data_IF_272597233446
#
_entry.id   IF_272597233446
#
_cell.length_a   1.000
_cell.length_b   1.000
_cell.length_c   1.000
_cell.angle_alpha   90.00
_cell.angle_beta   90.00
_cell.angle_gamma   90.00
#
_symmetry.space_group_name_H-M   'P 1'
#
loop_
_entity.id
_entity.type
_entity.pdbx_description
1 polymer ?
#
# COMPACT_ATOMS: atom_id res chain seq x y z
N UNK A 1 -27.89 23.66 -40.66
CA UNK A 1 -26.98 22.88 -41.17
C UNK A 1 -25.71 22.80 -42.23
N UNK A 2 -26.32 23.02 -43.30
CA UNK A 2 -25.08 23.40 -44.28
C UNK A 2 -24.33 24.52 -44.27
N UNK A 3 -24.85 25.35 -43.66
CA UNK A 3 -23.28 26.49 -43.12
C UNK A 3 -22.97 26.37 -42.43
N UNK A 4 -22.64 25.42 -41.35
CA UNK A 4 -21.54 25.42 -40.54
C UNK A 4 -20.16 24.51 -41.62
N UNK A 5 -20.87 23.23 -42.26
CA UNK A 5 -20.02 22.65 -43.08
C UNK A 5 -19.22 23.30 -44.35
N UNK A 6 -20.06 24.22 -45.00
CA UNK A 6 -20.05 25.53 -45.76
C UNK A 6 -19.18 25.80 -45.40
N UNK A 7 -18.68 26.47 -44.04
CA UNK A 7 -17.52 27.52 -44.08
C UNK A 7 -16.58 26.53 -43.64
N UNK A 8 -16.71 24.96 -42.99
CA UNK A 8 -15.31 24.46 -42.32
C UNK A 8 -14.66 24.23 -43.91
N UNK A 9 -15.79 23.78 -45.06
CA UNK A 9 -14.89 22.88 -46.17
C UNK A 9 -14.17 24.23 -46.86
N UNK A 10 -14.32 25.49 -47.04
CA UNK A 10 -14.39 26.56 -47.50
C UNK A 10 -13.13 26.85 -46.88
N UNK A 11 -12.50 26.27 -45.52
CA UNK A 11 -11.17 26.78 -44.96
C UNK A 11 -10.51 25.42 -44.56
N UNK A 12 -9.96 25.42 -45.23
CA UNK A 12 -8.89 23.99 -44.93
C UNK A 12 -8.07 24.51 -43.74
N UNK A 13 -7.47 25.72 -43.25
CA UNK A 13 -6.67 25.32 -41.97
C UNK A 13 -8.15 25.20 -40.90
N UNK A 14 -8.79 25.81 -41.00
CA UNK A 14 -10.08 25.00 -39.75
C UNK A 14 -9.98 23.42 -39.73
N UNK A 15 -10.20 22.91 -41.05
CA UNK A 15 -10.46 21.53 -40.70
C UNK A 15 -8.97 20.76 -40.48
N UNK A 16 -7.72 21.25 -40.64
CA UNK A 16 -6.39 20.88 -39.96
C UNK A 16 -6.59 20.93 -38.82
N UNK A 17 -7.25 22.37 -38.31
CA UNK A 17 -7.11 22.58 -36.68
C UNK A 17 -8.49 21.83 -35.88
N UNK A 18 -9.80 21.54 -35.96
CA UNK A 18 -10.57 20.65 -35.66
C UNK A 18 -9.80 18.94 -35.73
N UNK A 19 -9.10 18.49 -36.88
CA UNK A 19 -8.36 17.17 -36.76
C UNK A 19 -7.35 17.45 -35.71
N UNK A 20 -6.11 18.10 -35.58
CA UNK A 20 -5.34 18.34 -34.54
C UNK A 20 -5.90 18.54 -32.87
N UNK A 21 -7.65 19.09 -32.94
CA UNK A 21 -8.24 19.57 -31.77
C UNK A 21 -8.53 18.60 -31.07
N UNK A 22 -8.94 17.40 -32.19
CA UNK A 22 -9.56 16.26 -32.27
C UNK A 22 -9.01 15.23 -31.48
N UNK A 23 -7.26 15.36 -31.97
CA UNK A 23 -6.45 14.45 -31.21
C UNK A 23 -5.54 14.70 -29.93
N UNK A 24 -5.94 16.07 -29.64
CA UNK A 24 -5.24 16.80 -27.96
C UNK A 24 -5.82 15.90 -27.15
N UNK A 25 -7.13 15.63 -26.84
CA UNK A 25 -6.96 14.44 -25.81
C UNK A 25 -6.46 13.18 -25.55
N UNK A 26 -6.05 12.75 -26.94
CA UNK A 26 -5.10 11.30 -27.18
C UNK A 26 -3.92 11.66 -26.48
N UNK A 27 -3.25 12.79 -27.38
CA UNK A 27 -2.01 13.32 -27.15
C UNK A 27 -1.55 13.78 -25.85
N UNK A 28 -2.81 14.43 -24.73
CA UNK A 28 -2.80 14.50 -23.77
C UNK A 28 -2.31 13.48 -22.46
N UNK A 29 -3.32 12.39 -23.13
CA UNK A 29 -3.40 11.55 -22.13
C UNK A 29 -1.67 10.62 -22.34
N UNK A 30 -1.89 10.20 -23.59
CA UNK A 30 -0.79 8.95 -24.13
C UNK A 30 0.54 9.74 -23.52
N UNK A 31 1.11 11.28 -23.41
CA UNK A 31 1.91 11.79 -22.62
C UNK A 31 1.65 12.03 -21.08
N UNK A 32 0.94 12.45 -20.32
CA UNK A 32 0.77 12.17 -18.94
C UNK A 32 0.57 10.83 -18.76
N UNK A 33 -0.55 10.11 -18.88
CA UNK A 33 -0.69 8.36 -18.61
C UNK A 33 0.97 8.05 -18.83
N UNK A 34 1.31 7.83 -19.90
CA UNK A 34 2.15 6.78 -20.27
C UNK A 34 3.94 7.63 -19.68
N UNK A 35 3.83 8.35 -19.18
CA UNK A 35 4.84 9.08 -18.40
C UNK A 35 4.73 8.32 -16.92
N UNK A 36 3.58 8.41 -16.27
CA UNK A 36 3.25 7.68 -15.20
C UNK A 36 2.57 6.58 -14.75
N UNK A 37 2.92 5.62 -15.84
CA UNK A 37 1.88 4.13 -16.14
C UNK A 37 2.53 3.14 -14.82
N UNK A 38 3.48 3.53 -14.62
CA UNK A 38 3.87 2.22 -13.87
C UNK A 38 5.21 2.66 -12.61
N UNK A 39 4.87 3.86 -12.24
CA UNK A 39 5.87 4.56 -11.06
C UNK A 39 6.58 3.18 -10.11
N UNK A 40 5.43 2.61 -9.42
CA UNK A 40 5.78 1.84 -8.57
C UNK A 40 6.83 0.53 -8.49
N UNK A 41 6.76 0.06 -10.19
CA UNK A 41 7.77 -0.62 -10.37
C UNK A 41 9.10 -0.65 -10.27
N UNK A 42 9.42 0.76 -10.75
CA UNK A 42 10.27 1.44 -10.48
C UNK A 42 10.79 1.99 -9.13
N UNK A 43 10.28 1.17 -8.32
CA UNK A 43 11.06 1.61 -6.88
C UNK A 43 12.03 1.50 -6.37
N UNK A 44 12.79 0.44 -7.20
CA UNK A 44 14.09 -0.21 -6.96
C UNK A 44 15.21 0.34 -7.58
N UNK A 45 15.07 1.44 -8.17
CA UNK A 45 15.57 2.76 -8.51
C UNK A 45 15.81 3.74 -7.59
N UNK A 46 14.59 3.49 -6.64
CA UNK A 46 14.42 4.86 -5.25
C UNK A 46 15.72 4.52 -4.22
N UNK A 47 16.62 4.65 -4.39
CA UNK A 47 18.32 4.66 -3.15
C UNK A 47 17.53 5.59 -1.89
N UNK A 48 17.97 4.41 -0.58
CA UNK A 48 17.72 4.81 0.51
C UNK A 48 19.23 4.39 1.00
N UNK A 49 19.32 5.67 1.50
CA UNK A 49 21.01 5.62 2.37
C UNK A 49 20.87 5.06 3.66
N UNK A 50 21.66 3.99 4.11
CA UNK A 50 21.57 2.62 5.17
C UNK A 50 23.11 3.10 6.07
N UNK A 51 23.04 3.93 7.52
CA UNK A 51 24.30 4.11 7.78
C UNK A 51 24.45 3.12 8.98
N UNK A 52 25.21 2.60 9.14
CA UNK A 52 25.38 1.40 9.90
C UNK A 52 26.36 2.09 10.78
N UNK A 53 26.07 2.12 12.03
CA UNK A 53 26.95 2.27 13.35
C UNK A 53 27.06 1.79 14.42
N UNK A 54 26.29 0.33 14.30
CA UNK A 54 26.12 -0.66 14.84
C UNK A 54 27.82 -1.22 16.01
N UNK A 55 27.38 -1.41 16.92
CA UNK A 55 28.90 -2.51 17.14
C UNK A 55 28.52 -3.67 17.57
N UNK A 56 28.96 -5.12 17.36
CA UNK A 56 29.12 -6.15 17.72
C UNK A 56 28.87 -6.52 19.41
N UNK A 57 27.49 -6.83 20.21
CA UNK A 57 27.71 -7.39 21.15
C UNK A 57 27.75 -9.27 21.63
N UNK A 58 27.60 -9.07 22.51
CA UNK A 58 27.52 -10.53 22.82
C UNK A 58 26.19 -11.11 23.95
N UNK A 59 25.98 -11.84 23.09
CA UNK A 59 24.64 -12.47 23.81
C UNK A 59 24.45 -13.55 23.90
N UNK A 60 24.45 -14.11 25.57
CA UNK A 60 24.53 -15.25 25.86
C UNK A 60 26.27 -16.22 25.33
N UNK A 61 26.93 -15.61 25.35
CA UNK A 61 28.24 -16.34 24.71
C UNK A 61 28.79 -16.13 23.18
N UNK A 62 27.41 -15.86 22.60
CA UNK A 62 27.06 -16.10 20.71
C UNK A 62 27.45 -14.17 20.77
N UNK A 63 28.24 -13.91 19.67
CA UNK A 63 28.41 -12.47 19.06
C UNK A 63 27.39 -12.47 18.43
N UNK A 64 27.00 -11.06 18.39
CA UNK A 64 25.59 -10.83 17.58
C UNK A 64 25.58 -9.22 16.75
N UNK A 65 25.58 -9.18 15.75
CA UNK A 65 25.72 -8.07 15.17
C UNK A 65 24.40 -7.76 14.19
N UNK A 66 23.63 -6.53 15.04
CA UNK A 66 22.34 -6.51 14.28
C UNK A 66 22.08 -5.99 12.72
N UNK A 67 23.15 -5.12 13.41
CA UNK A 67 23.23 -4.15 12.14
C UNK A 67 23.68 -4.51 10.78
N UNK A 68 24.95 -5.53 10.68
CA UNK A 68 25.80 -5.78 9.92
C UNK A 68 24.65 -6.67 8.92
N UNK A 69 23.78 -7.73 10.07
CA UNK A 69 22.69 -8.65 9.49
C UNK A 69 21.74 -7.67 8.53
N UNK A 70 21.29 -7.16 9.22
CA UNK A 70 20.21 -6.33 8.30
C UNK A 70 20.95 -5.33 7.62
N UNK A 71 21.70 -4.87 7.46
CA UNK A 71 22.27 -4.33 6.16
C UNK A 71 22.50 -5.37 4.98
N UNK A 72 22.95 -6.65 5.51
CA UNK A 72 22.86 -7.93 4.58
C UNK A 72 22.00 -7.93 3.90
N UNK A 73 20.77 -8.78 4.57
CA UNK A 73 19.02 -8.76 4.33
C UNK A 73 18.93 -7.35 3.39
N UNK A 74 18.83 -6.40 3.70
CA UNK A 74 18.19 -5.63 3.00
C UNK A 74 19.51 -4.71 1.44
N UNK A 75 20.59 -5.44 1.20
CA UNK A 75 20.98 -5.87 0.06
C UNK A 75 20.42 -6.19 -1.06
N UNK A 76 19.57 -7.52 -0.35
CA UNK A 76 19.41 -8.17 -1.47
C UNK A 76 17.37 -8.17 -1.43
N UNK A 77 17.51 -6.69 -1.09
CA UNK A 77 15.41 -6.25 -1.52
C UNK A 77 15.68 -5.47 -2.62
N UNK A 78 14.87 -6.48 -3.54
CA UNK A 78 14.34 -5.96 -4.75
C UNK A 78 13.15 -4.52 -4.67
N UNK A 79 13.01 -4.42 -3.83
CA UNK A 79 11.99 -3.10 -3.37
C UNK A 79 12.64 -1.84 -3.95
N UNK A 80 13.63 -1.70 -3.18
CA UNK A 80 14.25 -0.56 -3.06
C UNK A 80 15.79 -0.42 -2.97
N UNK A 81 16.66 0.52 -3.68
CA UNK A 81 17.70 0.20 -3.59
C UNK A 81 18.46 1.03 -2.19
N UNK A 82 18.62 0.05 -1.28
CA UNK A 82 19.22 0.40 -0.36
C UNK A 82 20.93 0.47 -0.47
N UNK A 83 21.48 1.45 -0.10
CA UNK A 83 22.89 1.39 0.03
C UNK A 83 23.50 1.94 1.31
N UNK A 84 24.68 1.19 1.38
CA UNK A 84 25.25 1.25 3.22
C UNK A 84 26.47 2.42 2.60
N UNK A 85 26.29 3.25 3.37
CA UNK A 85 26.75 4.48 2.94
C UNK A 85 27.24 5.38 4.46
N UNK A 86 28.54 5.99 4.29
CA UNK A 86 28.92 7.27 5.77
C UNK A 86 28.23 8.78 5.56
N UNK A 87 27.81 8.38 7.28
CA UNK A 87 26.62 9.51 7.74
C UNK A 87 26.57 10.95 6.85
N UNK A 88 28.07 11.39 6.76
CA UNK A 88 28.35 12.56 5.67
C UNK A 88 28.15 12.23 4.30
N UNK A 89 27.82 11.32 3.91
CA UNK A 89 27.49 10.53 2.05
C UNK A 89 26.17 10.78 2.37
N UNK A 90 25.69 10.04 3.14
CA UNK A 90 24.04 10.36 3.01
C UNK A 90 23.46 11.60 3.63
N UNK A 91 23.95 11.93 4.57
CA UNK A 91 23.39 13.60 3.87
C UNK A 91 23.04 14.39 2.77
N UNK A 92 24.37 14.51 2.11
CA UNK A 92 24.66 14.97 0.99
C UNK A 92 24.24 14.46 0.25
N UNK A 93 23.30 12.89 -0.28
CA UNK A 93 22.80 12.59 -0.94
C UNK A 93 21.43 12.31 -0.83
N UNK A 94 20.67 12.50 0.35
CA UNK A 94 19.12 13.36 0.80
C UNK A 94 19.24 14.77 0.53
N UNK A 95 20.04 15.60 0.52
CA UNK A 95 19.96 16.72 0.77
C UNK A 95 20.06 17.16 -1.01
N UNK A 96 20.56 16.61 -1.71
CA UNK A 96 20.84 16.78 -2.98
C UNK A 96 19.81 15.83 -3.97
N UNK A 97 18.77 15.10 -3.30
CA UNK A 97 17.69 14.64 -4.07
C UNK A 97 18.11 13.06 -4.61
N UNK A 98 19.49 12.42 -4.67
CA UNK A 98 19.94 11.45 -4.68
C UNK A 98 19.52 10.14 -3.95
N UNK A 99 18.87 10.77 -2.41
CA UNK A 99 18.46 9.46 -1.68
C UNK A 99 16.85 10.20 -1.55
N UNK A 100 15.93 8.84 -1.19
CA UNK A 100 14.38 9.75 -0.76
C UNK A 100 14.49 9.85 -0.01
N UNK A 101 15.56 8.67 1.17
CA UNK A 101 15.53 8.64 2.62
C UNK A 101 17.28 8.21 3.22
N UNK A 102 16.99 8.34 4.45
CA UNK A 102 18.38 8.09 5.35
C UNK A 102 17.71 7.62 6.20
N UNK A 103 18.54 6.09 6.70
CA UNK A 103 18.17 5.00 7.51
C UNK A 103 19.60 5.35 8.27
N UNK A 104 19.76 5.83 10.17
CA UNK A 104 20.92 5.22 10.87
C UNK A 104 20.59 4.53 12.30
N UNK A 105 21.20 3.65 12.52
CA UNK A 105 21.28 2.14 13.18
C UNK A 105 22.20 2.58 13.65
N UNK A 106 21.79 3.05 15.23
CA UNK A 106 22.85 3.54 16.27
C UNK A 106 23.89 2.59 16.78
N UNK A 107 24.90 3.18 17.42
CA UNK A 107 26.18 2.10 18.43
C UNK A 107 26.05 1.30 18.66
N UNK A 108 24.81 1.55 19.54
CA UNK A 108 24.51 0.54 20.61
C UNK A 108 23.29 -0.19 19.82
N UNK A 109 22.61 -0.51 18.63
CA UNK A 109 21.87 -1.01 18.93
C UNK A 109 21.73 -2.52 18.82
N UNK A 110 22.94 -3.52 18.50
CA UNK A 110 23.09 -4.81 19.46
C UNK A 110 23.13 -5.07 20.89
N UNK A 111 23.94 -3.81 21.46
CA UNK A 111 23.89 -4.14 22.81
C UNK A 111 22.62 -3.88 23.52
N UNK A 112 21.82 -3.15 22.93
CA UNK A 112 20.51 -2.92 23.28
C UNK A 112 19.69 -4.41 22.81
N UNK A 113 19.66 -4.44 21.80
CA UNK A 113 18.99 -5.81 21.39
C UNK A 113 19.34 -6.89 22.58
N UNK A 114 20.75 -7.37 23.29
CA UNK A 114 20.69 -8.12 23.98
C UNK A 114 20.32 -7.86 25.70
N UNK A 115 19.14 -6.82 26.08
CA UNK A 115 18.77 -6.46 27.17
C UNK A 115 17.55 -6.95 27.38
N UNK A 116 16.76 -7.25 26.44
CA UNK A 116 15.46 -7.87 26.21
C UNK A 116 15.02 -8.50 27.05
N UNK A 117 15.83 -9.20 27.40
CA UNK A 117 15.53 -10.86 28.69
C UNK A 117 16.09 -9.81 30.15
N UNK A 118 16.13 -8.66 30.25
CA UNK A 118 16.55 -7.81 31.40
C UNK A 118 15.55 -7.33 32.45
N UNK A 119 15.73 -7.03 33.71
CA UNK A 119 14.86 -6.20 33.92
C UNK A 119 14.13 -5.47 33.61
N UNK A 120 15.28 -4.33 32.78
CA UNK A 120 14.94 -3.26 32.26
C UNK A 120 15.88 -2.87 30.51
N UNK A 121 14.75 -4.08 29.79
CA UNK A 121 14.92 -3.48 28.83
C UNK A 121 15.25 -1.80 27.95
N UNK A 122 16.23 -2.65 26.97
CA UNK A 122 16.09 -0.93 26.59
C UNK A 122 15.63 -1.06 24.58
N UNK A 123 15.10 -0.06 24.29
CA UNK A 123 14.73 -0.40 22.92
C UNK A 123 16.13 0.55 22.17
N UNK A 124 16.06 -0.44 20.68
CA UNK A 124 16.66 -0.31 19.62
C UNK A 124 15.88 1.26 19.28
N UNK A 125 16.35 2.34 18.81
CA UNK A 125 16.13 3.91 18.81
C UNK A 125 16.61 4.22 17.37
N UNK A 126 16.02 4.02 15.75
CA UNK A 126 16.51 4.41 14.84
C UNK A 126 16.42 5.76 14.60
N UNK A 127 17.13 6.32 14.16
CA UNK A 127 17.45 7.80 13.41
C UNK A 127 16.62 7.75 12.29
N UNK A 128 15.96 8.31 11.60
CA UNK A 128 15.81 8.37 10.38
C UNK A 128 15.27 9.63 9.92
N UNK A 129 15.56 10.05 8.18
CA UNK A 129 15.79 11.32 7.39
C UNK A 129 14.87 11.36 6.58
N UNK A 130 14.35 12.05 5.96
CA UNK A 130 13.24 12.44 4.91
C UNK A 130 13.55 13.89 4.19
N UNK A 131 12.93 14.05 2.73
CA UNK A 131 13.24 15.61 2.65
C UNK A 131 11.99 16.12 1.77
N UNK A 132 10.71 15.87 2.21
CA UNK A 132 9.97 16.38 1.91
C UNK A 132 9.81 17.19 0.74
N UNK A 133 10.67 18.90 1.19
CA UNK A 133 10.93 19.78 0.27
C UNK A 133 11.17 19.43 -1.34
N UNK A 134 12.06 17.88 -1.39
CA UNK A 134 12.65 18.06 -2.85
C UNK A 134 11.52 16.91 -3.55
N UNK A 135 10.88 15.72 -2.95
CA UNK A 135 9.71 15.12 -3.02
C UNK A 135 8.96 14.53 -2.33
N UNK A 136 7.73 14.93 -2.40
CA UNK A 136 6.34 13.77 -1.30
C UNK A 136 6.72 13.17 -1.18
N UNK A 137 6.17 12.70 -2.92
CA UNK A 137 5.78 11.26 -3.02
C UNK A 137 7.36 10.32 -3.01
N UNK A 138 8.32 11.02 -3.04
CA UNK A 138 9.66 9.84 -2.73
C UNK A 138 9.45 10.21 -1.23
N UNK A 139 8.98 11.12 -0.34
CA UNK A 139 9.68 10.83 0.87
C UNK A 139 7.88 9.72 1.66
N UNK A 140 6.88 9.56 0.73
CA UNK A 140 6.11 8.58 1.44
C UNK A 140 6.45 7.23 1.12
N UNK A 141 7.17 6.93 0.09
CA UNK A 141 8.21 5.58 -0.61
C UNK A 141 8.97 5.38 0.69
N UNK A 142 10.26 6.56 0.79
CA UNK A 142 10.93 6.12 2.09
C UNK A 142 10.31 5.74 3.19
N UNK A 143 9.23 6.18 3.54
CA UNK A 143 8.37 6.30 4.98
C UNK A 143 7.92 4.80 5.13
N UNK A 144 7.76 3.80 3.43
CA UNK A 144 7.56 2.78 3.51
C UNK A 144 8.82 1.32 3.55
N UNK A 145 9.85 2.26 3.06
CA UNK A 145 11.30 1.52 3.25
C UNK A 145 11.77 1.89 4.68
N UNK A 146 12.02 2.64 5.40
CA UNK A 146 11.84 2.62 6.66
C UNK A 146 11.18 1.82 7.50
N UNK A 147 10.09 1.15 7.13
CA UNK A 147 9.08 0.43 7.74
C UNK A 147 9.58 -1.35 7.60
N UNK A 148 10.00 -1.26 6.11
CA UNK A 148 10.52 -2.50 6.18
C UNK A 148 12.10 -2.75 6.78
N UNK A 149 12.97 -1.70 6.88
CA UNK A 149 13.97 -2.16 7.54
C UNK A 149 13.61 -2.32 9.28
N UNK A 150 13.10 -1.16 9.64
CA UNK A 150 12.12 -1.62 10.85
C UNK A 150 11.47 -2.80 11.46
N UNK A 151 10.72 -3.57 10.25
CA UNK A 151 10.52 -4.96 10.12
C UNK A 151 12.00 -6.03 10.43
N UNK A 152 12.48 -5.61 9.49
CA UNK A 152 13.94 -6.41 8.86
C UNK A 152 14.56 -6.19 10.28
N UNK A 153 14.81 -5.62 11.11
CA UNK A 153 15.21 -5.65 12.68
C UNK A 153 14.74 -6.23 13.48
N UNK A 154 13.13 -6.27 13.54
CA UNK A 154 12.60 -6.94 14.45
C UNK A 154 12.66 -8.35 13.84
N UNK A 155 12.52 -8.88 13.51
CA UNK A 155 12.15 -9.95 12.94
C UNK A 155 14.09 -10.49 13.03
N UNK A 156 15.34 -9.90 12.59
CA UNK A 156 16.21 -10.52 13.20
C UNK A 156 16.81 -10.37 14.70
N UNK A 157 16.35 -9.77 15.41
CA UNK A 157 16.01 -9.74 16.97
C UNK A 157 15.43 -11.08 17.42
N UNK A 158 13.93 -11.33 16.73
CA UNK A 158 12.82 -11.73 17.26
C UNK A 158 13.83 -13.60 17.22
N UNK A 159 14.30 -13.61 15.61
CA UNK A 159 15.52 -14.95 15.53
C UNK A 159 16.54 -15.50 16.15
N UNK A 160 17.16 -14.68 16.44
CA UNK A 160 18.70 -14.33 17.86
C UNK A 160 17.67 -14.64 18.97
N UNK A 161 16.66 -14.44 19.48
CA UNK A 161 16.47 -14.78 21.21
C UNK A 161 15.46 -15.69 20.79
N UNK A 162 14.68 -16.62 19.92
CA UNK A 162 14.10 -17.94 19.40
C UNK A 162 15.25 -19.19 19.68
N UNK A 163 16.19 -18.85 18.37
CA UNK A 163 16.90 -19.73 18.42
C UNK A 163 17.69 -19.90 19.99
N UNK A 164 18.12 -18.95 20.64
CA UNK A 164 18.43 -19.25 22.29
C UNK A 164 17.54 -19.51 23.02
N UNK A 165 16.45 -19.29 23.35
CA UNK A 165 15.27 -19.54 23.85
C UNK A 165 15.35 -21.58 23.55
N UNK A 166 15.45 -21.49 22.03
CA UNK A 166 14.93 -23.49 21.64
C UNK A 166 16.40 -23.99 22.37
N UNK A 167 17.42 -23.84 22.07
CA UNK A 167 18.52 -24.36 22.62
C UNK A 167 18.61 -24.56 24.37
N UNK A 168 18.34 -23.33 25.28
CA UNK A 168 18.27 -23.44 26.68
C UNK A 168 17.21 -24.75 26.73
N UNK A 169 15.87 -24.66 26.05
CA UNK A 169 14.88 -25.39 26.55
C UNK A 169 15.42 -26.47 25.96
N UNK A 170 16.45 -27.05 25.08
CA UNK A 170 16.86 -28.90 24.57
C UNK A 170 17.68 -28.68 25.82
N UNK A 171 18.97 -28.21 26.28
CA UNK A 171 19.45 -28.34 27.22
C UNK A 171 18.67 -28.65 28.44
N UNK A 172 17.88 -27.89 28.71
CA UNK A 172 17.34 -28.04 30.01
C UNK A 172 16.25 -29.20 30.08
N UNK A 173 15.94 -29.58 29.05
CA UNK A 173 15.25 -31.18 28.50
C UNK A 173 16.42 -32.20 28.80
N UNK A 174 17.39 -31.75 28.42
CA UNK A 174 18.48 -33.13 28.35
C UNK A 174 18.96 -33.22 29.88
N UNK A 175 18.85 -32.32 30.27
CA UNK A 175 19.65 -32.38 32.42
C UNK A 175 18.30 -32.65 33.00
N UNK A 176 17.40 -32.74 32.85
CA UNK A 176 16.08 -33.06 33.63
C UNK A 176 16.37 -34.77 32.71
N UNK A 177 16.13 -35.25 31.82
CA UNK A 177 16.30 -36.83 31.36
C UNK A 177 17.69 -37.62 32.17
N UNK A 178 18.52 -36.64 32.23
CA UNK A 178 19.95 -37.35 32.89
C UNK A 178 19.95 -36.91 34.38
N UNK A 179 18.67 -36.23 34.84
CA UNK A 179 18.81 -36.28 36.35
C UNK A 179 17.92 -37.32 36.84
N UNK A 180 16.69 -37.47 35.86
CA UNK A 180 15.87 -38.43 35.98
C UNK A 180 16.58 -40.34 36.23
N UNK A 181 17.55 -40.14 35.23
CA UNK A 181 18.25 -41.48 34.82
C UNK A 181 19.63 -41.25 36.12
N UNK A 182 20.06 -40.61 36.96
CA UNK A 182 20.82 -40.80 37.96
C UNK A 182 19.87 -41.00 38.90
N UNK A 183 18.83 -40.31 39.02
CA UNK A 183 18.02 -40.91 40.50
C UNK A 183 17.58 -42.51 40.33
N UNK A 184 17.42 -42.86 39.22
CA UNK A 184 16.80 -44.10 38.99
C UNK A 184 17.94 -45.06 38.96
N UNK A 185 19.14 -44.64 39.02
CA UNK A 185 20.54 -45.22 39.46
C UNK A 185 20.66 -45.34 40.89
N UNK A 186 20.39 -44.30 41.74
CA UNK A 186 20.57 -44.20 42.64
C UNK A 186 19.20 -45.16 43.54
N UNK A 187 18.26 -45.26 43.05
CA UNK A 187 17.35 -46.31 43.04
C UNK A 187 17.52 -47.70 43.32
N UNK A 188 17.99 -47.59 42.62
CA UNK A 188 18.39 -49.00 42.31
C UNK A 188 20.02 -49.48 43.41
N UNK A 189 21.11 -48.70 43.64
CA UNK A 189 21.75 -48.82 44.70
C UNK A 189 21.60 -48.30 46.02
N UNK A 190 20.23 -47.97 46.26
CA UNK A 190 19.63 -47.77 47.44
C UNK A 190 19.13 -49.47 47.58
N UNK A 191 18.76 -49.69 46.77
CA UNK A 191 17.75 -51.24 46.98
C UNK A 191 18.72 -52.34 47.28
N UNK A 192 20.04 -52.38 46.90
CA UNK A 192 20.84 -53.34 46.63
C UNK A 192 21.08 -53.13 48.17
N UNK A 193 21.96 -51.70 48.62
CA UNK A 193 22.28 -51.15 50.60
C UNK A 193 21.19 -51.58 51.28
N UNK A 194 19.69 -51.70 50.97
CA UNK A 194 18.93 -51.97 52.10
C UNK A 194 18.85 -53.56 51.98
N UNK A 195 19.02 -54.07 50.47
CA UNK A 195 18.65 -55.65 51.05
C UNK A 195 19.97 -56.21 51.75
N UNK A 196 21.04 -55.65 51.79
CA UNK A 196 22.64 -56.03 52.35
C UNK A 196 22.71 -55.69 53.36
N UNK A 197 21.76 -54.39 54.05
CA UNK A 197 21.62 -54.03 55.33
C UNK A 197 20.44 -54.89 56.16
N UNK A 198 19.88 -55.46 55.24
CA UNK A 198 18.74 -56.80 55.97
C UNK A 198 19.61 -58.12 56.14
N UNK A 199 20.25 -58.32 55.39
CA UNK A 199 21.31 -59.61 55.40
C UNK A 199 22.05 -59.59 56.77
N UNK A 200 22.91 -58.20 57.05
CA UNK A 200 23.41 -57.69 58.03
C UNK A 200 22.63 -58.25 59.85
N UNK A 201 21.36 -57.49 59.34
CA UNK A 201 19.91 -57.74 60.20
C UNK A 201 20.22 -59.10 60.82
N UNK A 202 20.17 -60.09 59.72
CA UNK A 202 19.82 -60.97 60.42
C UNK A 202 20.76 -61.73 60.91
N UNK A 203 22.01 -62.00 60.11
CA UNK A 203 23.37 -62.24 61.00
C UNK A 203 23.30 -61.56 62.35
N UNK A 204 23.25 -60.15 62.71
CA UNK A 204 23.01 -59.50 63.97
C UNK A 204 22.10 -59.91 64.84
N UNK A 205 20.79 -60.34 64.05
CA UNK A 205 19.82 -61.61 64.96
C UNK A 205 20.35 -62.90 65.49
N UNK A 206 21.11 -63.46 64.57
CA UNK A 206 21.71 -64.59 65.27
C UNK A 206 22.83 -64.74 66.14
N UNK A 207 23.23 -63.54 66.32
CA UNK A 207 23.90 -63.54 67.32
C UNK A 207 24.16 -62.72 68.82
N UNK A 208 23.21 -61.70 68.72
CA UNK A 208 22.90 -61.20 69.54
C UNK A 208 22.52 -62.25 70.61
N UNK A 209 21.88 -63.19 70.90
CA UNK A 209 22.05 -63.79 72.29
C UNK A 209 23.22 -64.67 72.86
N UNK A 210 23.68 -64.57 71.97
CA UNK A 210 25.28 -64.64 72.51
C UNK A 210 25.64 -63.05 73.38
N UNK A 211 25.78 -61.79 72.55
CA UNK A 211 25.90 -60.86 72.83
C UNK A 211 25.38 -59.94 74.06
N UNK A 212 23.99 -60.46 74.99
CA UNK A 212 23.35 -59.60 75.11
C UNK A 212 22.81 -58.55 74.82
N UNK A 213 23.03 -57.21 75.81
CA UNK A 213 22.31 -56.22 75.63
C UNK A 213 22.84 -55.15 74.81
N UNK A 214 24.24 -56.06 74.02
CA UNK A 214 24.71 -54.99 73.31
C UNK A 214 24.34 -55.00 71.86
N UNK A 215 24.02 -56.92 72.10
CA UNK A 215 23.80 -57.37 70.17
C UNK A 215 22.63 -56.42 70.12
N UNK A 216 21.66 -56.57 70.91
CA UNK A 216 20.18 -55.85 70.77
C UNK A 216 20.67 -54.26 70.52
N UNK A 217 20.85 -53.54 71.14
CA UNK A 217 21.27 -52.43 70.51
C UNK A 217 21.82 -52.39 69.19
N UNK A 218 23.32 -53.02 68.95
CA UNK A 218 23.41 -53.29 67.56
C UNK A 218 22.35 -53.84 66.89
N UNK A 219 21.39 -54.48 66.87
CA UNK A 219 20.02 -55.20 66.32
C UNK A 219 19.36 -53.96 65.44
N UNK A 220 19.27 -53.01 66.98
CA UNK A 220 18.32 -52.07 66.65
C UNK A 220 19.09 -50.81 65.55
N UNK A 221 19.98 -50.38 65.90
CA UNK A 221 20.71 -49.64 65.33
C UNK A 221 20.46 -49.87 63.88
N UNK A 222 20.93 -51.08 63.34
CA UNK A 222 21.02 -51.79 62.07
C UNK A 222 19.84 -51.75 61.40
N UNK A 223 18.75 -51.77 61.75
CA UNK A 223 17.20 -51.57 61.51
C UNK A 223 16.73 -50.06 61.22
N UNK A 224 17.39 -48.96 62.20
CA UNK A 224 17.03 -47.81 61.98
C UNK A 224 18.24 -47.63 60.73
N UNK A 225 19.29 -48.04 60.43
CA UNK A 225 20.08 -47.80 59.28
C UNK A 225 19.04 -48.36 58.15
N UNK A 226 18.20 -49.37 58.07
CA UNK A 226 17.37 -49.84 56.92
C UNK A 226 16.16 -48.70 57.28
N UNK A 227 15.70 -48.28 57.90
CA UNK A 227 14.52 -47.60 57.88
C UNK A 227 14.90 -46.26 57.63
N UNK A 228 16.24 -45.49 57.53
CA UNK A 228 16.70 -44.29 56.97
C UNK A 228 16.94 -44.78 55.54
N UNK A 229 17.67 -45.69 55.20
CA UNK A 229 17.67 -46.12 53.60
C UNK A 229 16.23 -46.12 52.99
N UNK A 230 15.18 -46.64 53.44
CA UNK A 230 14.14 -46.88 52.51
C UNK A 230 13.53 -45.37 52.41
N UNK A 231 13.19 -44.68 53.25
CA UNK A 231 13.24 -43.34 53.67
C UNK A 231 13.79 -42.32 52.25
N UNK A 232 15.02 -42.80 52.37
CA UNK A 232 15.92 -42.18 51.41
C UNK A 232 15.17 -42.75 49.64
N UNK A 233 15.39 -43.81 49.73
CA UNK A 233 14.78 -44.30 48.58
C UNK A 233 13.42 -43.76 48.35
N UNK A 234 12.44 -43.36 49.36
CA UNK A 234 10.87 -42.94 49.05
C UNK A 234 10.97 -41.52 48.44
N UNK A 235 11.98 -41.02 49.15
CA UNK A 235 12.27 -39.50 48.53
C UNK A 235 12.88 -39.15 47.50
N UNK A 236 14.25 -40.46 46.91
CA UNK A 236 14.33 -40.11 45.25
C UNK A 236 13.51 -40.68 44.56
N UNK A 237 12.20 -41.57 44.48
CA UNK A 237 11.22 -41.91 43.56
C UNK A 237 9.88 -41.03 43.87
N UNK A 238 10.36 -39.95 44.72
CA UNK A 238 8.81 -39.12 44.79
C UNK A 238 10.02 -37.70 43.97
N UNK A 239 11.21 -37.32 44.04
CA UNK A 239 12.29 -36.41 43.28
C UNK A 239 11.79 -36.99 41.89
N UNK A 240 12.24 -38.32 41.48
CA UNK A 240 12.03 -38.45 40.33
C UNK A 240 11.15 -38.29 39.49
N UNK A 241 9.89 -38.45 39.89
CA UNK A 241 8.72 -38.29 39.34
C UNK A 241 8.26 -37.13 39.30
N UNK A 242 8.58 -36.55 40.05
CA UNK A 242 8.90 -34.43 40.17
C UNK A 242 9.51 -34.36 38.66
N UNK A 243 10.60 -34.74 38.54
CA UNK A 243 11.29 -34.55 37.37
C UNK A 243 10.93 -35.32 36.02
N UNK A 244 10.12 -36.29 36.04
CA UNK A 244 9.97 -37.11 35.03
C UNK A 244 8.76 -36.43 34.53
N UNK A 245 7.71 -36.13 35.23
CA UNK A 245 6.82 -34.81 35.07
C UNK A 245 7.03 -33.33 34.32
N UNK A 246 8.54 -32.86 35.25
CA UNK A 246 8.58 -31.66 34.18
C UNK A 246 9.49 -32.18 33.06
N UNK A 247 9.65 -33.02 32.61
CA UNK A 247 10.54 -33.81 31.22
C UNK A 247 9.31 -33.50 30.44
N UNK A 248 7.65 -34.33 30.82
CA UNK A 248 6.96 -34.52 30.13
C UNK A 248 6.30 -33.47 29.84
N UNK A 249 5.85 -31.84 30.64
CA UNK A 249 5.34 -31.01 30.32
C UNK A 249 6.19 -30.06 29.13
N UNK A 250 7.41 -30.40 29.19
CA UNK A 250 8.22 -29.96 28.28
C UNK A 250 8.48 -30.70 26.94
N UNK A 251 7.87 -31.85 27.35
CA UNK A 251 7.90 -32.42 25.46
C UNK A 251 6.66 -32.16 25.12
N UNK A 252 5.65 -31.53 25.67
CA UNK A 252 4.17 -31.24 25.01
C UNK A 252 4.38 -29.72 24.73
N UNK A 253 5.71 -28.98 24.89
CA UNK A 253 6.07 -27.80 24.50
C UNK A 253 7.48 -27.91 22.62
N UNK A 254 6.27 -27.77 22.08
CA UNK A 254 7.35 -28.46 20.82
C UNK A 254 7.76 -26.95 20.43
N UNK A 255 9.18 -27.57 20.76
CA UNK A 255 10.64 -26.51 19.64
C UNK A 255 11.11 -26.68 18.77
N UNK A 256 10.11 -26.66 16.90
CA UNK A 256 11.04 -27.66 16.28
C UNK A 256 11.23 -26.73 15.47
N UNK A 257 11.66 -26.84 14.15
CA UNK A 257 12.28 -25.55 13.46
C UNK A 257 10.65 -24.79 13.09
N UNK A 258 9.53 -25.70 12.59
CA UNK A 258 8.50 -25.29 12.28
C UNK A 258 7.62 -24.07 13.49
N UNK A 259 7.99 -24.32 14.13
CA UNK A 259 7.34 -23.91 15.45
C UNK A 259 7.94 -22.37 15.64
N UNK A 260 9.35 -22.40 15.09
CA UNK A 260 9.99 -21.15 15.00
C UNK A 260 9.76 -20.40 13.59
N UNK A 261 9.68 -21.21 12.63
CA UNK A 261 8.57 -20.45 11.45
C UNK A 261 7.50 -19.29 11.88
N UNK A 262 6.61 -20.33 12.43
CA UNK A 262 5.29 -20.28 12.72
C UNK A 262 5.41 -18.76 13.64
N UNK A 263 6.46 -19.02 14.75
CA UNK A 263 6.58 -17.34 15.57
C UNK A 263 7.18 -16.51 14.76
N UNK A 264 7.81 -16.47 14.10
CA UNK A 264 8.50 -15.72 13.04
C UNK A 264 7.21 -14.87 11.89
N UNK A 265 6.16 -15.75 11.42
CA UNK A 265 5.18 -15.56 10.67
C UNK A 265 3.86 -16.16 11.43
N UNK A 266 3.35 -14.98 12.53
CA UNK A 266 2.04 -15.17 13.05
C UNK A 266 1.21 -14.78 12.43
N UNK A 267 1.73 -13.68 12.07
CA UNK A 267 0.74 -12.66 11.13
C UNK A 267 0.35 -13.07 9.48
N UNK A 268 -0.66 -13.88 8.91
CA UNK A 268 -1.01 -14.27 7.67
C UNK A 268 -1.96 -13.17 7.21
N UNK A 269 -1.55 -12.63 6.05
CA UNK A 269 -2.52 -11.16 5.64
C UNK A 269 -2.57 -11.94 4.51
N UNK A 270 -4.16 -11.72 4.61
CA UNK A 270 -4.87 -12.59 3.06
C UNK A 270 -5.35 -11.34 2.47
N UNK A 271 -4.44 -10.77 1.35
CA UNK A 271 -5.21 -9.33 0.40
C UNK A 271 -6.30 -9.55 -0.49
N UNK A 272 -7.70 -9.90 -0.24
CA UNK A 272 -8.73 -9.52 -1.12
C UNK A 272 -9.58 -8.40 -1.58
N UNK A 273 -8.39 -8.11 -3.08
CA UNK A 273 -9.39 -6.98 -3.46
C UNK A 273 -10.39 -7.21 -4.14
N UNK A 274 -11.18 -6.01 -4.38
CA UNK A 274 -12.71 -6.13 -4.79
C UNK A 274 -12.47 -5.51 -5.89
N UNK A 275 -11.48 -5.21 -6.93
CA UNK A 275 -11.08 -4.68 -8.01
C UNK A 275 -9.70 -5.22 -8.30
N UNK A 276 -9.05 -5.24 -9.70
CA UNK A 276 -8.08 -5.42 -9.71
C UNK A 276 -6.89 -4.52 -10.53
N UNK A 277 -6.09 -3.58 -10.31
CA UNK A 277 -5.46 -2.91 -11.51
C UNK A 277 -4.09 -3.27 -11.44
N UNK A 278 -3.60 -3.12 -12.17
CA UNK A 278 -1.92 -3.70 -12.41
C UNK A 278 -1.04 -2.87 -12.40
N UNK A 279 -1.41 -1.62 -13.29
CA UNK A 279 -0.91 -0.66 -13.55
C UNK A 279 -1.52 0.91 -12.24
N UNK A 280 -0.64 1.53 -12.00
CA UNK A 280 -1.15 3.09 -11.54
C UNK A 280 -1.48 3.66 -12.14
N UNK A 281 -1.37 3.23 -13.42
CA UNK A 281 -1.65 4.13 -15.10
C UNK A 281 -3.34 4.25 -15.21
N UNK A 282 -3.72 3.01 -14.78
CA UNK A 282 -5.18 2.34 -15.36
C UNK A 282 -5.92 2.99 -14.08
N UNK A 283 -5.36 3.42 -12.79
CA UNK A 283 -6.61 4.31 -11.53
C UNK A 283 -6.34 5.58 -11.53
N UNK A 284 -5.50 6.26 -12.84
CA UNK A 284 -5.16 7.76 -12.94
C UNK A 284 -6.08 7.93 -14.42
N UNK A 285 -6.18 7.12 -14.90
CA UNK A 285 -6.95 7.26 -16.28
C UNK A 285 -7.97 7.85 -16.58
N UNK A 286 -9.61 7.62 -15.71
CA UNK A 286 -10.47 8.00 -15.24
C UNK A 286 -10.20 9.36 -15.52
N UNK A 287 -9.32 10.21 -15.11
CA UNK A 287 -9.52 11.47 -14.52
C UNK A 287 -8.56 12.22 -15.55
N UNK A 288 -7.50 11.74 -16.14
CA UNK A 288 -6.55 12.23 -16.79
C UNK A 288 -7.47 11.81 -18.10
N UNK A 289 -8.27 11.09 -19.02
CA UNK A 289 -8.93 10.71 -19.88
C UNK A 289 -10.30 11.89 -19.68
N UNK A 290 -10.99 12.38 -18.69
CA UNK A 290 -11.80 13.41 -18.62
C UNK A 290 -11.34 14.89 -18.46
N UNK A 291 -10.05 14.77 -17.92
CA UNK A 291 -9.31 16.17 -18.36
C UNK A 291 -8.97 16.37 -19.60
N UNK A 292 -8.50 15.26 -20.56
CA UNK A 292 -8.37 16.02 -21.82
C UNK A 292 -9.12 16.31 -22.75
N UNK A 293 -10.66 15.45 -22.73
CA UNK A 293 -11.66 15.65 -23.25
C UNK A 293 -12.28 17.39 -22.68
N UNK A 294 -11.90 17.44 -21.58
CA UNK A 294 -12.54 19.00 -21.60
C UNK A 294 -11.34 19.66 -22.20
N UNK A 295 -9.84 19.63 -21.61
CA UNK A 295 -9.12 20.28 -22.82
C UNK A 295 -8.98 20.54 -24.41
N UNK A 296 -9.47 19.49 -24.95
CA UNK A 296 -10.32 19.18 -25.85
C UNK A 296 -11.35 20.29 -26.52
N UNK A 297 -12.65 19.68 -25.80
CA UNK A 297 -13.23 21.15 -25.86
C UNK A 297 -13.17 22.38 -25.64
N UNK A 298 -12.24 22.84 -24.39
CA UNK A 298 -12.19 24.48 -24.56
C UNK A 298 -11.42 25.19 -25.66
N UNK A 299 -10.49 24.17 -26.31
CA UNK A 299 -9.66 24.50 -27.07
C UNK A 299 -10.65 24.47 -28.86
N UNK A 300 -11.55 23.65 -29.20
CA UNK A 300 -12.44 23.73 -29.97
C UNK A 300 -13.44 24.94 -29.50
N UNK A 301 -13.76 25.23 -28.74
CA UNK A 301 -14.27 26.77 -28.69
C UNK A 301 -13.32 27.55 -28.49
N UNK A 302 -12.08 27.87 -28.33
CA UNK A 302 -11.53 28.49 -28.64
C UNK A 302 -10.82 29.04 -29.91
N UNK A 303 -10.76 27.98 -30.64
CA UNK A 303 -10.47 28.00 -32.36
C UNK A 303 -11.80 27.87 -33.50
N UNK A 304 -12.57 27.30 -32.79
CA UNK A 304 -14.20 27.25 -33.57
C UNK A 304 -14.84 28.66 -33.92
N UNK A 305 -15.23 29.62 -34.89
CA UNK A 305 -15.57 30.87 -34.64
C UNK A 305 -17.25 30.64 -34.38
N UNK A 306 -17.44 30.65 -33.32
CA UNK A 306 -18.96 30.30 -32.65
C UNK A 306 -19.97 31.28 -32.63
N UNK A 307 -19.52 32.39 -32.87
CA UNK A 307 -20.10 33.40 -32.56
C UNK A 307 -20.21 34.23 -34.42
N UNK A 308 -19.26 33.96 -34.79
CA UNK A 308 -19.15 34.69 -36.24
C UNK A 308 -19.66 33.79 -37.30
N UNK A 309 -20.20 33.16 -37.03
CA UNK A 309 -21.29 31.79 -37.78
C UNK A 309 -22.59 32.13 -37.69
N UNK A 310 -22.87 32.78 -36.66
CA UNK A 310 -24.30 33.72 -36.29
C UNK A 310 -24.63 34.19 -37.48
N UNK A 311 -25.76 34.31 -37.91
CA UNK A 311 -26.90 34.90 -38.84
C UNK A 311 -28.29 34.61 -38.73
N UNK A 312 -28.83 36.36 -39.04
CA UNK A 312 -29.89 36.79 -39.20
C UNK A 312 -30.91 35.94 -40.17
N UNK A 313 -30.75 35.99 -41.11
CA UNK A 313 -30.88 35.31 -42.00
C UNK A 313 -31.44 33.90 -42.23
N UNK A 314 -31.02 32.98 -40.94
CA UNK A 314 -31.10 31.86 -41.00
C UNK A 314 -32.31 31.36 -39.81
N UNK A 315 -32.93 31.09 -39.85
CA UNK A 315 -33.89 30.29 -38.33
C UNK A 315 -32.76 29.60 -37.50
N UNK A 316 -33.13 29.83 -36.18
CA UNK A 316 -32.56 29.67 -35.14
C UNK A 316 -32.67 28.14 -34.76
N UNK A 317 -33.29 27.44 -35.14
CA UNK A 317 -33.41 25.70 -35.05
C UNK A 317 -32.56 25.38 -36.46
N UNK A 318 -32.12 25.85 -37.72
CA UNK A 318 -31.24 25.36 -38.49
C UNK A 318 -29.96 25.84 -38.17
N UNK A 319 -29.69 27.11 -37.25
CA UNK A 319 -28.57 27.11 -36.51
C UNK A 319 -27.86 26.58 -35.34
N UNK A 320 -28.85 26.10 -34.87
CA UNK A 320 -28.57 25.01 -33.36
C UNK A 320 -28.30 23.70 -33.93
N UNK A 321 -28.91 23.23 -35.00
CA UNK A 321 -29.12 21.90 -35.35
C UNK A 321 -27.74 21.69 -36.22
N UNK A 322 -27.01 22.92 -36.82
CA UNK A 322 -25.82 22.77 -37.54
C UNK A 322 -24.61 22.68 -36.27
N UNK A 323 -24.80 23.59 -34.96
CA UNK A 323 -23.62 23.38 -34.02
C UNK A 323 -23.93 22.37 -32.70
N UNK A 324 -24.78 21.57 -33.08
CA UNK A 324 -24.90 20.52 -32.28
C UNK A 324 -24.38 19.10 -33.34
N UNK A 325 -24.64 19.17 -34.16
CA UNK A 325 -24.12 18.49 -35.41
C UNK A 325 -22.64 18.55 -35.52
N UNK A 326 -22.21 19.27 -35.10
CA UNK A 326 -20.40 19.65 -34.76
C UNK A 326 -19.94 19.09 -33.73
N UNK A 327 -20.40 19.77 -32.57
CA UNK A 327 -20.32 18.89 -31.33
C UNK A 327 -20.44 17.76 -30.87
N UNK A 328 -21.31 17.06 -31.50
CA UNK A 328 -21.48 15.32 -31.93
C UNK A 328 -20.05 15.25 -32.70
N UNK A 329 -20.42 15.69 -34.21
CA UNK A 329 -18.74 14.76 -34.88
C UNK A 329 -18.08 15.47 -34.07
N UNK A 330 -17.17 16.64 -33.71
CA UNK A 330 -15.69 16.74 -32.92
C UNK A 330 -15.61 15.80 -31.93
N UNK A 331 -16.69 15.83 -31.00
CA UNK A 331 -16.77 15.01 -29.43
C UNK A 331 -16.73 13.12 -29.76
N UNK A 332 -17.21 12.90 -30.93
CA UNK A 332 -17.14 11.71 -31.33
C UNK A 332 -15.72 11.28 -31.93
N UNK A 333 -15.19 12.29 -32.57
CA UNK A 333 -13.87 12.32 -32.96
C UNK A 333 -12.66 12.24 -31.81
N UNK A 334 -12.68 12.93 -30.91
CA UNK A 334 -12.09 12.54 -30.09
C UNK A 334 -12.06 11.76 -28.94
N UNK A 335 -13.63 11.33 -28.74
CA UNK A 335 -13.55 9.98 -28.45
C UNK A 335 -13.41 8.69 -28.78
N UNK A 336 -13.67 8.61 -30.25
CA UNK A 336 -12.82 7.52 -30.63
C UNK A 336 -11.39 7.15 -30.85
N UNK A 337 -10.68 8.52 -31.05
CA UNK A 337 -9.39 8.44 -31.34
C UNK A 337 -8.54 8.58 -29.75
N UNK A 338 -9.59 8.62 -29.08
CA UNK A 338 -8.57 8.72 -27.41
C UNK A 338 -9.07 7.03 -26.79
N UNK A 339 -10.25 6.19 -27.67
CA UNK A 339 -10.74 5.21 -26.87
C UNK A 339 -9.78 4.01 -27.90
N UNK A 340 -9.28 4.15 -29.02
CA UNK A 340 -8.66 3.47 -29.95
C UNK A 340 -6.88 3.57 -28.98
N UNK A 341 -6.78 4.59 -28.95
CA UNK A 341 -5.27 4.90 -28.13
C UNK A 341 -5.21 4.17 -26.78
N UNK A 342 -6.22 4.45 -25.92
CA UNK A 342 -6.30 3.81 -24.57
C UNK A 342 -6.42 1.77 -24.39
N UNK A 343 -7.29 1.72 -25.52
CA UNK A 343 -7.06 0.18 -25.98
C UNK A 343 -5.96 -0.98 -26.11
N UNK A 344 -5.28 0.14 -27.55
CA UNK A 344 -4.43 -0.45 -28.09
C UNK A 344 -3.23 -0.32 -28.18
N UNK A 345 -2.72 1.14 -27.58
CA UNK A 345 -1.59 1.98 -27.39
C UNK A 345 -1.03 1.76 -26.14
N UNK A 346 -1.94 1.99 -25.22
CA UNK A 346 -1.96 1.70 -23.59
C UNK A 346 -2.05 -0.28 -23.03
N UNK A 347 -2.53 -0.49 -24.17
CA UNK A 347 -2.96 -2.03 -24.09
C UNK A 347 -3.83 -2.54 -22.99
N UNK A 348 -5.14 -1.58 -22.62
CA UNK A 348 -5.42 -1.68 -20.57
C UNK A 348 -7.08 -2.53 -21.29
N UNK A 349 -6.81 -3.58 -20.00
CA UNK A 349 -8.18 -4.51 -20.23
C UNK A 349 -9.19 -3.72 -19.48
N UNK A 350 -10.42 -3.54 -20.29
CA UNK A 350 -11.40 -2.66 -19.95
C UNK A 350 -12.49 -3.59 -19.44
N UNK A 351 -12.78 -3.37 -18.81
CA UNK A 351 -14.13 -4.99 -18.34
C UNK A 351 -15.44 -4.69 -19.29
N UNK A 352 -16.00 -3.56 -19.01
CA UNK A 352 -17.08 -2.74 -20.20
C UNK A 352 -16.63 -1.88 -21.03
N UNK A 353 -16.83 -2.43 -22.31
CA UNK A 353 -15.64 -1.07 -22.83
C UNK A 353 -17.24 -0.55 -23.87
N UNK A 354 -18.44 -1.18 -23.76
CA UNK A 354 -19.61 -0.29 -24.20
C UNK A 354 -20.37 0.95 -23.03
N UNK A 355 -19.84 0.38 -21.51
CA UNK A 355 -19.84 1.64 -20.74
C UNK A 355 -18.78 2.55 -20.93
N UNK A 356 -17.77 1.88 -20.95
CA UNK A 356 -16.57 3.09 -21.49
C UNK A 356 -16.63 3.99 -22.61
N UNK A 357 -16.60 3.83 -24.16
CA UNK A 357 -17.25 3.87 -24.80
C UNK A 357 -18.24 5.23 -24.79
N UNK A 358 -19.70 4.80 -23.86
CA UNK A 358 -20.82 5.48 -23.73
C UNK A 358 -20.38 6.63 -23.26
N UNK A 359 -19.38 6.55 -21.78
CA UNK A 359 -18.94 7.55 -21.16
C UNK A 359 -18.06 8.62 -21.48
N UNK A 360 -16.97 8.02 -22.18
CA UNK A 360 -16.47 8.78 -23.55
C UNK A 360 -16.95 9.83 -24.36
N UNK A 361 -18.44 9.53 -25.00
CA UNK A 361 -19.38 10.10 -26.02
C UNK A 361 -20.02 11.04 -25.07
N UNK A 362 -20.26 10.89 -24.30
CA UNK A 362 -21.36 11.63 -23.20
C UNK A 362 -20.53 12.70 -23.33
N UNK A 363 -18.97 12.17 -22.40
CA UNK A 363 -18.62 13.39 -21.64
C UNK A 363 -17.94 14.45 -22.74
N UNK A 364 -17.43 13.79 -23.89
CA UNK A 364 -17.17 14.35 -24.86
C UNK A 364 -18.04 15.91 -25.11
N UNK A 365 -19.31 15.65 -25.91
CA UNK A 365 -19.98 15.93 -26.23
C UNK A 365 -20.67 17.01 -24.96
N UNK A 366 -20.51 16.68 -23.30
CA UNK A 366 -21.54 17.60 -23.02
C UNK A 366 -20.17 18.73 -22.29
N UNK A 367 -18.95 18.31 -22.51
CA UNK A 367 -18.28 18.97 -22.32
C UNK A 367 -17.36 20.52 -23.56
N UNK A 368 -17.94 20.06 -24.77
CA UNK A 368 -18.02 20.80 -26.22
C UNK A 368 -19.57 21.63 -25.85
N UNK A 369 -20.60 20.97 -25.19
CA UNK A 369 -21.69 21.87 -25.31
C UNK A 369 -21.35 23.01 -24.26
N UNK A 370 -20.78 22.27 -22.95
CA UNK A 370 -20.63 23.37 -21.99
C UNK A 370 -19.39 24.49 -22.25
N UNK A 371 -18.77 24.32 -22.29
CA UNK A 371 -17.36 25.23 -23.14
C UNK A 371 -18.23 26.20 -24.21
N UNK A 372 -18.70 25.52 -25.35
CA UNK A 372 -19.18 26.42 -26.36
C UNK A 372 -20.03 27.67 -25.88
N UNK A 373 -21.31 26.79 -24.77
CA UNK A 373 -21.81 27.67 -24.24
C UNK A 373 -21.86 28.90 -23.82
N UNK A 374 -20.38 29.16 -22.85
CA UNK A 374 -19.99 29.79 -22.22
C UNK A 374 -19.48 30.77 -23.28
N UNK A 375 -18.60 30.41 -24.56
CA UNK A 375 -18.22 31.44 -25.94
C UNK A 375 -19.30 31.87 -26.17
N UNK A 376 -20.67 31.72 -26.62
CA UNK A 376 -21.51 32.10 -27.48
C UNK A 376 -22.12 33.04 -26.45
N UNK A 377 -22.38 33.27 -25.46
CA UNK A 377 -22.84 33.55 -24.18
C UNK A 377 -21.99 35.12 -24.10
N UNK A 378 -20.30 34.77 -23.86
CA UNK A 378 -19.56 36.23 -23.15
C UNK A 378 -18.05 35.89 -24.33
N UNK A 379 -17.95 35.53 -25.59
CA UNK A 379 -16.94 35.21 -26.53
C UNK A 379 -16.08 34.76 -25.31
N UNK A 380 -15.10 36.15 -25.69
CA UNK A 380 -13.27 35.58 -24.78
C UNK A 380 -13.03 35.42 -23.59
N UNK A 381 -14.29 36.52 -22.71
CA UNK A 381 -14.84 36.23 -21.36
C UNK A 381 -15.38 34.73 -21.49
N UNK A 382 -16.07 34.47 -21.68
CA UNK A 382 -16.62 32.84 -21.99
C UNK A 382 -15.53 31.78 -21.61
N UNK A 383 -14.65 31.92 -22.64
CA UNK A 383 -13.22 31.59 -23.06
C UNK A 383 -12.28 31.39 -21.18
N UNK A 384 -12.17 32.35 -20.91
CA UNK A 384 -11.45 32.77 -20.02
C UNK A 384 -12.68 32.07 -18.82
N UNK A 385 -14.12 31.84 -18.61
CA UNK A 385 -15.03 31.34 -17.58
C UNK A 385 -14.78 29.75 -17.67
N UNK A 386 -14.44 29.05 -19.17
CA UNK A 386 -14.11 27.59 -19.16
C UNK A 386 -12.79 27.43 -18.76
N UNK A 387 -11.78 27.54 -18.99
CA UNK A 387 -10.88 27.45 -18.20
C UNK A 387 -10.67 27.67 -16.58
N UNK A 388 -11.30 28.78 -16.15
CA UNK A 388 -11.25 28.87 -14.96
C UNK A 388 -12.86 27.02 -14.07
N UNK A 389 -13.33 26.83 -15.16
CA UNK A 389 -14.51 26.10 -14.67
C UNK A 389 -13.69 24.94 -14.60
N UNK A 390 -12.69 23.99 -15.88
CA UNK A 390 -11.20 23.26 -16.08
C UNK A 390 -10.95 23.15 -14.64
N UNK A 391 -10.08 24.24 -13.65
CA UNK A 391 -9.20 24.61 -12.86
C UNK A 391 -10.07 24.10 -11.77
N UNK A 392 -11.24 24.58 -11.38
CA UNK A 392 -12.20 24.28 -10.36
C UNK A 392 -12.64 22.48 -10.35
N UNK A 393 -12.56 22.23 -11.79
CA UNK A 393 -13.27 20.17 -11.80
C UNK A 393 -11.87 19.71 -11.66
N UNK A 394 -10.58 20.37 -12.08
CA UNK A 394 -9.58 19.83 -11.65
C UNK A 394 -9.15 19.46 -9.58
N UNK A 395 -9.89 20.50 -9.32
CA UNK A 395 -9.45 20.37 -7.73
C UNK A 395 -11.02 19.72 -6.62
N UNK A 396 -11.46 19.29 -7.72
CA UNK A 396 -13.15 19.34 -7.37
C UNK A 396 -13.92 17.98 -7.43
N UNK A 397 -13.46 17.36 -8.65
CA UNK A 397 -13.57 15.59 -9.30
C UNK A 397 -13.34 14.63 -8.62
N UNK A 398 -12.78 15.04 -7.36
CA UNK A 398 -12.01 13.32 -6.77
C UNK A 398 -10.62 12.43 -8.07
N UNK A 399 -10.22 12.95 -8.45
CA UNK A 399 -9.21 12.68 -9.49
C UNK A 399 -8.15 11.51 -9.36
N UNK A 400 -7.34 11.91 -8.35
CA UNK A 400 -5.89 11.26 -7.57
C UNK A 400 -6.46 11.05 -6.48
N UNK A 401 -7.21 11.98 -5.67
CA UNK A 401 -7.45 11.24 -3.87
C UNK A 401 -8.81 11.68 -3.94
N UNK A 402 -8.64 10.71 -3.05
CA UNK A 402 -10.46 10.45 -2.43
C UNK A 402 -10.77 11.92 -2.28
N UNK A 403 -12.30 12.52 -1.76
CA UNK A 403 -12.44 13.99 -2.36
C UNK A 403 -12.38 14.27 -0.97
N UNK A 404 -12.39 13.33 0.37
CA UNK A 404 -12.35 13.80 1.71
C UNK A 404 -11.51 14.20 2.19
N UNK A 405 -10.05 13.78 1.50
CA UNK A 405 -9.23 14.54 1.34
C UNK A 405 -8.83 15.74 0.89
N UNK A 406 -9.72 16.46 0.50
CA UNK A 406 -10.02 18.43 -0.38
C UNK A 406 -10.64 18.96 0.96
N UNK A 407 -10.29 19.99 0.79
CA UNK A 407 -10.38 21.24 1.78
C UNK A 407 -11.94 21.30 1.26
N UNK A 408 -12.96 21.38 2.08
CA UNK A 408 -14.56 21.51 2.76
C UNK A 408 -14.82 22.66 1.47
N UNK A 409 -14.33 23.65 0.41
CA UNK A 409 -14.84 24.62 -0.55
C UNK A 409 -15.12 22.98 -1.80
N UNK A 410 -13.97 22.63 -1.91
CA UNK A 410 -13.61 21.41 -3.70
C UNK A 410 -14.81 20.41 -2.87
N UNK A 411 -14.99 19.81 -1.58
CA UNK A 411 -15.77 18.97 -0.93
C UNK A 411 -17.55 19.63 -1.54
N UNK A 412 -17.87 20.52 -1.07
CA UNK A 412 -18.98 21.12 -1.46
C UNK A 412 -19.20 21.39 -2.97
N UNK A 413 -18.24 22.20 -3.77
CA UNK A 413 -18.01 21.90 -5.21
C UNK A 413 -18.35 20.26 -5.78
N UNK A 414 -17.81 19.56 -5.43
CA UNK A 414 -17.71 18.20 -5.77
C UNK A 414 -19.10 17.64 -6.52
N UNK A 415 -20.07 17.57 -6.14
CA UNK A 415 -21.37 17.07 -6.69
C UNK A 415 -22.01 18.23 -7.47
N UNK A 416 -21.50 19.16 -8.04
CA UNK A 416 -21.79 20.16 -9.27
C UNK A 416 -20.89 20.08 -9.97
N UNK A 417 -19.87 19.43 -9.95
CA UNK A 417 -18.82 19.47 -11.11
C UNK A 417 -19.06 18.09 -11.99
N UNK A 418 -19.36 18.67 -13.49
CA UNK A 418 -19.78 17.46 -14.38
C UNK A 418 -18.49 16.67 -14.61
N UNK A 419 -17.10 16.82 -14.36
CA UNK A 419 -16.26 15.84 -14.28
C UNK A 419 -16.39 15.30 -13.45
N UNK A 420 -16.87 15.17 -12.31
CA UNK A 420 -16.96 14.01 -11.06
C UNK A 420 -17.58 13.19 -11.80
N UNK A 421 -18.75 13.26 -12.40
CA UNK A 421 -19.43 11.77 -12.89
C UNK A 421 -19.06 11.34 -14.17
N UNK A 422 -18.15 11.77 -15.19
CA UNK A 422 -17.17 11.67 -16.01
C UNK A 422 -16.36 10.56 -15.28
N UNK A 423 -15.62 10.89 -14.53
CA UNK A 423 -14.71 10.19 -13.97
C UNK A 423 -15.22 9.28 -13.29
N UNK A 424 -16.28 8.92 -12.54
CA UNK A 424 -17.09 7.90 -12.12
C UNK A 424 -17.55 7.02 -12.93
N UNK A 425 -18.13 7.16 -14.20
CA UNK A 425 -18.77 6.84 -15.13
C UNK A 425 -17.53 6.06 -16.25
N UNK A 426 -15.71 6.71 -16.03
CA UNK A 426 -15.02 5.83 -16.28
C UNK A 426 -14.62 4.49 -15.19
N UNK A 427 -14.15 4.97 -13.58
CA UNK A 427 -14.26 3.56 -13.03
C UNK A 427 -14.65 2.64 -13.28
N UNK A 428 -16.32 3.05 -13.21
CA UNK A 428 -17.41 1.74 -13.12
C UNK A 428 -17.16 0.88 -14.76
N UNK A 429 -16.49 2.23 -15.79
CA UNK A 429 -16.16 0.84 -16.89
C UNK A 429 -15.31 0.37 -16.88
N UNK A 430 -14.23 0.70 -16.00
CA UNK A 430 -13.08 -0.01 -16.49
C UNK A 430 -12.64 -1.05 -15.12
N UNK A 431 -12.94 -0.74 -14.12
CA UNK A 431 -13.00 -1.52 -12.64
C UNK A 431 -14.54 -1.89 -12.55
N UNK A 432 -15.35 -2.34 -12.63
CA UNK A 432 -16.60 -3.02 -12.15
C UNK A 432 -16.29 -2.97 -10.73
N UNK A 433 -17.81 -2.30 -10.56
CA UNK A 433 -18.05 -1.94 -8.72
C UNK A 433 -17.42 -0.79 -8.14
N UNK A 434 -16.04 0.04 -9.06
CA UNK A 434 -15.59 0.58 -8.44
C UNK A 434 -15.40 2.43 -8.25
N UNK A 435 -16.77 2.39 -8.84
CA UNK A 435 -17.96 3.89 -9.01
C UNK A 435 -18.49 3.48 -7.71
N UNK A 436 -19.07 5.15 -7.16
CA UNK A 436 -19.77 5.91 -6.27
C UNK A 436 -21.26 5.70 -6.42
N UNK A 437 -21.38 5.52 -7.61
CA UNK A 437 -22.41 5.54 -8.48
C UNK A 437 -22.75 4.90 -9.54
N UNK A 438 -24.07 4.56 -10.01
CA UNK A 438 -24.40 3.01 -11.21
C UNK A 438 -23.87 3.64 -12.51
N UNK A 439 -23.64 2.79 -13.17
CA UNK A 439 -23.67 3.70 -14.85
C UNK A 439 -24.35 4.46 -15.17
N UNK A 440 -25.97 3.84 -15.37
CA UNK A 440 -27.22 4.28 -15.63
C UNK A 440 -27.25 6.01 -15.04
N UNK A 441 -27.24 5.97 -14.11
CA UNK A 441 -27.15 7.57 -13.12
C UNK A 441 -25.69 7.83 -13.51
N UNK A 442 -24.83 7.71 -13.66
CA UNK A 442 -23.53 8.82 -14.54
C UNK A 442 -24.16 8.95 -15.87
N UNK A 443 -24.51 7.97 -16.81
CA UNK A 443 -25.07 8.24 -18.06
C UNK A 443 -26.74 9.18 -17.62
N UNK A 444 -27.09 8.96 -17.05
CA UNK A 444 -28.49 10.08 -17.49
C UNK A 444 -27.86 11.51 -16.90
N UNK A 445 -27.07 11.66 -15.91
CA UNK A 445 -26.59 13.12 -15.54
C UNK A 445 -25.98 13.70 -16.65
N UNK A 446 -24.74 13.26 -17.51
CA UNK A 446 -24.14 13.30 -18.11
C UNK A 446 -24.95 13.91 -19.44
N UNK A 447 -25.93 13.09 -19.81
CA UNK A 447 -26.86 13.03 -21.23
C UNK A 447 -27.93 14.41 -20.59
N UNK A 448 -27.85 14.86 -19.34
CA UNK A 448 -28.68 15.35 -19.06
C UNK A 448 -28.31 17.43 -18.82
N UNK A 449 -26.83 16.88 -18.89
CA UNK A 449 -26.08 18.18 -18.51
C UNK A 449 -26.22 18.40 -20.35
N UNK A 450 -25.84 17.58 -21.32
CA UNK A 450 -25.18 17.47 -22.72
C UNK A 450 -26.97 18.10 -23.29
N UNK A 451 -27.62 17.34 -22.84
CA UNK A 451 -28.66 18.24 -23.32
C UNK A 451 -29.49 19.48 -22.54
N UNK A 452 -29.64 19.52 -21.64
CA UNK A 452 -29.65 20.78 -21.44
C UNK A 452 -29.25 21.83 -21.37
N UNK A 453 -27.73 21.83 -21.60
CA UNK A 453 -27.22 22.66 -22.10
C UNK A 453 -27.55 23.47 -23.76
N UNK A 454 -27.37 22.09 -24.24
CA UNK A 454 -27.87 22.02 -25.77
C UNK A 454 -29.56 23.12 -25.77
N UNK A 455 -30.22 22.80 -25.14
CA UNK A 455 -31.10 23.78 -24.93
C UNK A 455 -31.25 25.25 -24.34
N UNK A 456 -30.28 25.43 -23.65
CA UNK A 456 -29.97 26.94 -23.31
C UNK A 456 -29.79 27.70 -24.72
N UNK A 457 -28.57 26.77 -24.91
CA UNK A 457 -27.81 27.31 -26.65
C UNK A 457 -29.20 27.52 -27.39
N UNK A 458 -30.21 26.64 -27.69
CA UNK A 458 -31.42 27.01 -28.51
C UNK A 458 -31.97 28.31 -28.09
N UNK A 459 -32.50 28.83 -26.97
CA UNK A 459 -32.45 29.66 -26.11
C UNK A 459 -32.10 31.04 -26.54
N UNK A 460 -30.77 30.38 -25.93
CA UNK A 460 -29.89 32.11 -26.74
C UNK A 460 -30.00 32.24 -28.48
N UNK A 461 -29.83 31.47 -29.13
CA UNK A 461 -29.79 31.90 -30.27
C UNK A 461 -31.45 32.37 -30.76
N UNK A 462 -32.40 31.77 -29.95
CA UNK A 462 -33.79 32.68 -30.07
C UNK A 462 -33.68 34.11 -30.00
N UNK A 463 -32.79 34.40 -28.85
CA UNK A 463 -32.62 35.42 -28.25
C UNK A 463 -31.90 36.48 -29.19
N UNK A 464 -30.74 35.69 -29.68
CA UNK A 464 -29.82 36.39 -30.48
C UNK A 464 -30.40 37.00 -31.84
N UNK A 465 -31.72 36.05 -32.75
CA UNK A 465 -32.12 36.78 -33.95
C UNK A 465 -32.72 37.26 -33.60
N UNK A 466 -33.70 37.79 -32.05
CA UNK A 466 -34.32 38.98 -32.15
C UNK A 466 -33.73 39.91 -32.00
N UNK A 467 -32.71 40.16 -31.24
CA UNK A 467 -31.77 41.29 -30.71
C UNK A 467 -30.99 41.33 -32.07
N UNK A 468 -30.19 40.76 -32.81
CA UNK A 468 -29.21 41.16 -34.04
C UNK A 468 -28.05 41.45 -33.18
N UNK A 469 -27.65 40.94 -32.22
CA UNK A 469 -26.54 41.15 -31.06
C UNK A 469 -26.28 39.94 -30.41
N UNK A 470 -24.81 39.43 -30.30
CA UNK A 470 -24.39 38.65 -29.15
C UNK A 470 -24.58 39.28 -27.38
N UNK A 471 -24.48 38.32 -26.91
CA UNK A 471 -24.90 39.18 -25.36
C UNK A 471 -23.83 40.25 -24.88
N UNK A 472 -22.06 39.96 -25.26
CA UNK A 472 -21.13 40.33 -24.59
C UNK A 472 -20.47 40.15 -26.14
N UNK A 473 -19.62 41.37 -26.62
CA UNK A 473 -19.17 41.85 -27.55
C UNK A 473 -17.51 42.45 -27.23
N UNK A 474 -16.60 41.99 -26.65
CA UNK A 474 -15.46 42.87 -26.74
C UNK A 474 -14.72 43.64 -27.97
N UNK A 475 -15.06 44.61 -28.13
CA UNK A 475 -14.85 45.35 -29.32
C UNK A 475 -13.19 45.91 -28.50
N UNK A 476 -11.94 45.31 -28.74
CA UNK A 476 -10.73 46.12 -28.55
C UNK A 476 -10.51 46.68 -30.25
N UNK A 477 -10.81 47.86 -30.19
CA UNK A 477 -10.18 48.82 -31.06
C UNK A 477 -8.58 48.50 -31.46
#
# INVERSE_FOLDING_TARGET
MFNEFKFIKNNKMLIVALIAIGLLPLIYVALFVGSIWNPYDKTDQLKISIVNEDKAATLQGKKINIGDEVVSKLKDNKKFDFQEVSKDTAKKQLKNGKAIGTIIIPEDASKNATTLLNKNPKKIELETQVNPGSSYTGSQAAQKAIDTVTKSIRNTVRAEYLDELFAANKQSKQGYTDTSKALGQMSQAEGQLINGNEQVTAGLKQMAPMAGAQGEQLVQGNEQVTQGLQQLQQNNEQLKQKIDQAVEKQTNVHFENENEQALNDIEKVTENNITKADYYGETVLPYMASVGLFVGAVSFAAIYPLTKTLRQDVAPWKQWLGKVFLYVLQGSFSAIMLSLWVKFGLGLDIENIGKFLTVMFLWAIAAIAVTSLLVLLLDRVGLFLAMLLLVLQLSSSEGMFPIEMSAAFFRFIHPFSPMSYAIQGFREAIFTNAGHFTFGFVAAILTGIALGVMLIQYLVLIWFNKRGKPLFQMKFN
#
